data_IF_854141928421
#
_entry.id   IF_854141928421
#
_cell.length_a   1.000
_cell.length_b   1.000
_cell.length_c   1.000
_cell.angle_alpha   90.00
_cell.angle_beta   90.00
_cell.angle_gamma   90.00
#
_symmetry.space_group_name_H-M   'P 1'
#
loop_
_entity.id
_entity.type
_entity.pdbx_description
1 polymer ?
#
# COMPACT_ATOMS: atom_id res chain seq x y z
N UNK A 1 -4.70 -3.67 -57.39
CA UNK A 1 -4.80 -2.71 -55.86
C UNK A 1 -6.12 -3.17 -55.42
N UNK A 2 -6.10 -4.10 -54.78
CA UNK A 2 -7.11 -5.08 -54.00
C UNK A 2 -7.52 -4.56 -52.64
N UNK A 3 -7.93 -3.46 -52.21
CA UNK A 3 -8.81 -2.77 -50.80
C UNK A 3 -9.58 -4.69 -50.61
N UNK A 4 -8.99 -5.48 -49.49
CA UNK A 4 -9.21 -6.42 -48.54
C UNK A 4 -9.69 -5.82 -47.24
N UNK A 5 -11.07 -5.25 -47.12
CA UNK A 5 -11.51 -5.17 -45.75
C UNK A 5 -11.58 -6.26 -45.09
N UNK A 6 -10.67 -7.08 -44.09
CA UNK A 6 -11.09 -8.01 -43.11
C UNK A 6 -11.70 -7.27 -42.16
N UNK A 7 -12.89 -8.25 -41.91
CA UNK A 7 -13.93 -7.68 -40.64
C UNK A 7 -12.94 -8.04 -39.51
N UNK A 8 -13.16 -6.68 -38.83
CA UNK A 8 -12.70 -7.55 -37.68
C UNK A 8 -13.98 -7.72 -36.93
N UNK A 9 -13.77 -9.04 -36.28
CA UNK A 9 -14.70 -9.92 -35.36
C UNK A 9 -14.85 -9.06 -34.39
N UNK A 10 -15.83 -8.96 -33.68
CA UNK A 10 -16.14 -8.39 -32.27
C UNK A 10 -16.06 -9.53 -31.41
N UNK A 11 -15.66 -9.94 -30.16
CA UNK A 11 -15.39 -10.61 -29.35
C UNK A 11 -15.57 -9.66 -28.10
N UNK A 12 -16.86 -10.21 -27.44
CA UNK A 12 -17.47 -9.95 -26.12
C UNK A 12 -16.10 -10.37 -25.30
N UNK A 13 -15.39 -9.36 -24.91
CA UNK A 13 -14.32 -9.83 -23.44
C UNK A 13 -14.96 -8.64 -22.41
N UNK A 14 -15.49 -9.67 -21.41
CA UNK A 14 -16.48 -8.65 -20.28
C UNK A 14 -14.96 -8.60 -19.22
N UNK A 15 -13.91 -9.06 -20.00
CA UNK A 15 -12.29 -8.32 -18.78
C UNK A 15 -11.68 -7.42 -19.60
N UNK A 16 -11.80 -6.49 -20.42
CA UNK A 16 -11.09 -5.34 -21.30
C UNK A 16 -10.83 -4.58 -20.36
N UNK A 17 -10.23 -3.82 -19.33
CA UNK A 17 -9.90 -3.05 -17.58
C UNK A 17 -8.44 -2.33 -18.11
N UNK A 18 -7.36 -3.24 -19.04
CA UNK A 18 -5.93 -3.24 -18.99
C UNK A 18 -5.51 -2.92 -20.41
N UNK A 19 -6.34 -2.27 -21.04
CA UNK A 19 -5.20 -2.05 -22.46
C UNK A 19 -5.06 -0.38 -23.01
N UNK A 20 -5.86 0.44 -21.78
CA UNK A 20 -5.34 1.52 -22.62
C UNK A 20 -5.04 3.13 -21.46
N UNK A 21 -4.18 2.23 -20.25
CA UNK A 21 -3.66 2.96 -19.32
C UNK A 21 -1.60 2.64 -19.38
N UNK A 22 -1.04 2.66 -19.78
CA UNK A 22 0.04 2.05 -20.00
C UNK A 22 0.84 3.15 -20.66
N UNK A 23 0.69 4.47 -21.29
CA UNK A 23 0.83 5.34 -21.60
C UNK A 23 1.64 6.47 -20.52
N UNK A 24 1.40 6.17 -19.17
CA UNK A 24 2.02 7.20 -18.39
C UNK A 24 2.44 6.28 -16.91
N UNK A 25 3.54 5.60 -17.03
CA UNK A 25 4.35 5.42 -15.66
C UNK A 25 5.95 5.73 -15.62
N UNK A 26 5.62 6.71 -14.84
CA UNK A 26 6.93 6.92 -13.62
C UNK A 26 7.22 5.59 -12.93
N UNK A 27 7.99 4.89 -13.22
CA UNK A 27 8.43 3.55 -12.71
C UNK A 27 7.76 2.83 -11.50
N UNK A 28 6.70 2.62 -11.51
CA UNK A 28 5.94 2.17 -10.62
C UNK A 28 6.77 0.69 -10.42
N UNK A 29 7.47 0.46 -9.55
CA UNK A 29 8.08 -1.49 -9.37
C UNK A 29 7.21 -2.26 -9.09
N UNK A 30 7.09 -3.03 -9.86
CA UNK A 30 6.13 -3.75 -9.95
C UNK A 30 6.54 -5.26 -9.14
N UNK A 31 5.20 -5.86 -8.40
CA UNK A 31 5.14 -6.35 -7.22
C UNK A 31 5.77 -8.26 -7.82
N UNK A 32 6.85 -8.67 -7.23
CA UNK A 32 6.66 -9.63 -7.98
C UNK A 32 6.75 -10.84 -7.07
N UNK A 33 5.49 -11.48 -7.56
CA UNK A 33 4.67 -12.70 -6.91
C UNK A 33 5.75 -13.79 -6.59
N UNK A 34 6.40 -14.18 -7.53
CA UNK A 34 7.48 -15.46 -8.06
C UNK A 34 8.44 -15.30 -6.14
N UNK A 35 9.04 -14.54 -6.23
CA UNK A 35 9.88 -13.96 -4.75
C UNK A 35 9.24 -14.34 -3.75
N UNK A 36 8.08 -13.22 -3.57
CA UNK A 36 6.85 -13.37 -2.48
C UNK A 36 6.75 -15.35 -2.07
N UNK A 37 6.25 -15.84 -3.08
CA UNK A 37 5.89 -17.90 -2.90
C UNK A 37 7.02 -18.13 -2.73
N UNK A 38 8.53 -17.58 -2.92
CA UNK A 38 9.73 -18.20 -2.73
C UNK A 38 9.44 -18.28 -0.91
N UNK A 39 9.44 -16.95 -0.36
CA UNK A 39 9.67 -16.27 1.11
C UNK A 39 8.46 -17.30 1.61
N UNK A 40 7.51 -17.31 0.98
CA UNK A 40 6.39 -17.75 2.28
C UNK A 40 6.64 -19.17 2.66
N UNK A 41 7.31 -19.83 1.71
CA UNK A 41 7.93 -22.25 2.01
C UNK A 41 8.66 -21.41 3.26
N UNK A 42 9.11 -20.85 3.35
CA UNK A 42 10.08 -20.87 5.05
C UNK A 42 9.55 -19.69 5.82
N UNK A 43 8.60 -19.39 5.78
CA UNK A 43 7.91 -18.64 6.85
C UNK A 43 7.01 -19.09 8.10
N UNK A 44 7.61 -18.97 8.93
CA UNK A 44 6.70 -19.36 10.46
C UNK A 44 5.74 -18.96 10.79
N UNK A 45 5.56 -17.57 10.35
CA UNK A 45 4.80 -16.92 10.44
C UNK A 45 3.09 -17.08 10.08
N UNK A 46 3.50 -17.08 8.91
CA UNK A 46 2.45 -18.02 8.13
C UNK A 46 1.84 -19.45 8.20
N UNK A 47 2.59 -20.50 8.87
CA UNK A 47 2.40 -21.43 9.37
C UNK A 47 1.61 -21.39 11.20
N UNK A 48 2.02 -20.38 11.40
CA UNK A 48 1.01 -19.70 12.67
C UNK A 48 -0.22 -19.19 12.33
N UNK A 49 -0.22 -18.73 11.44
CA UNK A 49 -1.47 -18.10 11.05
C UNK A 49 -2.74 -19.07 10.36
N UNK A 50 -2.09 -20.07 9.88
CA UNK A 50 -3.08 -20.96 8.86
C UNK A 50 -3.25 -21.66 10.24
N UNK A 51 -3.06 -21.84 11.54
CA UNK A 51 -3.75 -22.71 12.44
C UNK A 51 -4.89 -21.73 13.22
N UNK A 52 -4.82 -20.42 13.14
CA UNK A 52 -6.13 -19.22 13.32
C UNK A 52 -7.68 -19.71 12.38
N UNK A 53 -8.33 -20.19 13.34
CA UNK A 53 -9.94 -20.51 12.64
C UNK A 53 -10.23 -19.47 11.48
N UNK A 54 -10.30 -18.11 12.03
CA UNK A 54 -11.13 -16.85 11.06
C UNK A 54 -9.96 -16.47 10.33
N UNK A 55 -9.07 -17.55 9.51
CA UNK A 55 -8.62 -16.90 8.25
C UNK A 55 -8.60 -18.10 8.02
N UNK A 56 -8.92 -18.47 6.43
CA UNK A 56 -8.89 -19.62 5.95
C UNK A 56 -7.85 -19.48 4.48
N UNK A 57 -6.83 -19.91 4.89
CA UNK A 57 -5.30 -20.02 3.63
C UNK A 57 -5.82 -21.12 2.77
N UNK A 58 -5.42 -20.73 1.36
CA UNK A 58 -5.25 -22.20 0.23
C UNK A 58 -4.24 -21.09 -1.07
N UNK A 59 -3.76 -22.33 -1.47
CA UNK A 59 -2.53 -22.02 -2.42
C UNK A 59 -3.19 -21.84 -3.80
N UNK A 60 -2.55 -20.75 -4.36
CA UNK A 60 -2.92 -20.15 -5.66
C UNK A 60 -1.97 -20.39 -6.60
N UNK A 61 -2.05 -21.10 -8.01
CA UNK A 61 -1.03 -21.31 -8.97
C UNK A 61 -0.87 -19.91 -9.32
N UNK A 62 0.65 -19.44 -9.65
CA UNK A 62 0.75 -18.84 -10.69
C UNK A 62 1.48 -18.78 -11.76
N UNK A 63 1.06 -18.05 -13.23
CA UNK A 63 1.36 -18.25 -14.15
C UNK A 63 3.10 -18.94 -14.27
N UNK A 64 4.38 -19.00 -13.17
CA UNK A 64 5.65 -19.43 -13.16
C UNK A 64 5.31 -20.86 -13.08
N UNK A 65 4.53 -21.91 -12.33
CA UNK A 65 3.99 -22.92 -11.78
C UNK A 65 4.50 -22.88 -10.37
N UNK A 66 4.80 -21.98 -9.29
CA UNK A 66 4.73 -21.79 -8.43
C UNK A 66 3.67 -21.63 -7.53
N UNK A 67 3.15 -21.26 -6.51
CA UNK A 67 1.52 -21.60 -5.85
C UNK A 67 2.13 -20.32 -4.54
N UNK A 68 1.15 -19.31 -4.54
CA UNK A 68 0.89 -18.18 -3.69
C UNK A 68 0.29 -19.03 -2.40
N UNK A 69 0.47 -18.61 -1.36
CA UNK A 69 -0.46 -18.82 0.01
C UNK A 69 -1.78 -17.36 -0.28
N UNK A 70 -3.08 -17.58 -0.16
CA UNK A 70 -3.59 -16.50 0.14
C UNK A 70 -4.94 -16.65 1.11
N UNK A 71 -5.36 -15.15 1.63
CA UNK A 71 -6.06 -15.78 2.39
C UNK A 71 -7.60 -15.89 1.85
N UNK A 72 -8.65 -16.20 1.84
CA UNK A 72 -10.10 -16.78 0.76
C UNK A 72 -11.47 -16.65 2.08
N UNK A 73 -10.63 -16.46 3.35
CA UNK A 73 -11.95 -16.03 4.04
C UNK A 73 -12.86 -14.73 3.92
N UNK A 74 -12.69 -14.03 3.26
CA UNK A 74 -13.34 -13.17 2.87
C UNK A 74 -13.97 -13.19 0.93
N UNK A 75 -14.81 -12.03 0.72
CA UNK A 75 -15.15 -11.68 -0.61
C UNK A 75 -14.02 -11.87 -2.06
N UNK A 76 -12.48 -11.52 -1.35
CA UNK A 76 -11.40 -11.21 -2.29
C UNK A 76 -10.44 -12.08 -1.88
N UNK A 77 -9.79 -12.74 -2.46
CA UNK A 77 -8.56 -13.45 -2.38
C UNK A 77 -7.56 -12.55 -1.99
N UNK A 78 -6.65 -12.32 -0.82
CA UNK A 78 -5.67 -12.18 -0.43
C UNK A 78 -4.78 -12.54 0.04
N UNK A 79 -3.20 -12.40 -1.15
CA UNK A 79 -2.20 -12.99 -0.54
C UNK A 79 -1.53 -12.65 0.72
N UNK A 80 -0.82 -13.33 1.31
CA UNK A 80 -0.10 -13.18 2.60
C UNK A 80 1.21 -12.82 2.17
N UNK A 81 1.51 -11.79 2.74
CA UNK A 81 2.90 -11.15 2.59
C UNK A 81 3.58 -11.43 3.68
N UNK A 82 4.95 -12.07 3.02
CA UNK A 82 6.49 -12.26 4.44
C UNK A 82 6.65 -10.76 4.67
N UNK A 83 7.41 -10.87 5.94
CA UNK A 83 7.63 -9.58 6.55
C UNK A 83 8.63 -8.89 5.66
N UNK A 84 9.89 -9.87 5.09
CA UNK A 84 10.78 -8.83 3.79
C UNK A 84 10.17 -7.97 2.87
N UNK A 85 8.86 -8.56 2.56
CA UNK A 85 8.21 -7.51 1.26
C UNK A 85 7.55 -6.68 1.65
N UNK A 86 6.91 -6.41 3.28
CA UNK A 86 5.88 -5.90 3.69
C UNK A 86 6.18 -4.16 3.22
N UNK A 87 7.38 -4.00 3.23
CA UNK A 87 7.72 -2.20 3.16
C UNK A 87 7.92 -2.14 1.55
N UNK A 88 8.26 -2.95 1.10
CA UNK A 88 8.27 -3.25 -0.54
C UNK A 88 6.82 -2.42 -0.95
N UNK A 89 5.69 -3.47 -0.35
CA UNK A 89 4.17 -3.55 -0.47
C UNK A 89 3.40 -1.94 -0.66
N UNK A 90 4.00 -1.39 0.79
CA UNK A 90 3.68 0.22 1.73
C UNK A 90 3.96 0.64 0.37
N UNK A 91 5.39 0.97 0.34
CA UNK A 91 5.73 2.00 -0.77
C UNK A 91 5.20 1.67 -2.20
N UNK A 92 4.94 0.90 -2.62
CA UNK A 92 4.03 0.64 -4.11
C UNK A 92 2.84 1.09 -3.73
N UNK A 93 2.14 0.63 -2.49
CA UNK A 93 0.23 1.46 -2.09
C UNK A 93 0.76 2.93 -1.61
N UNK A 94 1.51 3.32 -0.68
CA UNK A 94 2.03 4.49 -0.33
C UNK A 94 2.68 5.61 -1.41
N UNK A 95 3.28 4.80 -2.50
CA UNK A 95 3.91 5.71 -3.50
C UNK A 95 3.17 6.71 -4.51
N UNK A 96 1.93 5.78 -4.52
CA UNK A 96 0.67 6.16 -5.72
C UNK A 96 0.31 7.61 -5.26
N UNK A 97 0.12 8.21 -4.20
CA UNK A 97 -0.40 9.19 -4.14
C UNK A 97 -0.19 9.86 -2.20
N UNK A 98 0.49 9.43 -1.93
CA UNK A 98 0.93 9.25 -0.84
C UNK A 98 -0.53 9.59 0.29
N UNK A 99 -0.92 8.37 0.27
CA UNK A 99 -2.21 8.52 1.73
C UNK A 99 -1.56 8.66 2.96
N UNK A 100 -2.56 8.74 3.21
CA UNK A 100 -2.44 9.14 4.77
C UNK A 100 -2.51 7.62 5.60
N UNK A 101 -2.50 7.72 7.35
CA UNK A 101 -2.03 6.32 7.42
C UNK A 101 -3.57 5.28 7.24
N UNK A 102 -4.64 6.45 7.96
CA UNK A 102 -5.51 5.52 8.00
C UNK A 102 -6.04 4.74 5.82
N UNK A 103 -5.88 5.92 4.91
CA UNK A 103 -6.33 4.94 3.63
C UNK A 103 -5.16 4.20 3.46
N UNK A 104 -3.84 4.34 3.48
CA UNK A 104 -2.85 2.77 3.37
C UNK A 104 -3.23 1.79 3.83
N UNK A 105 -3.93 1.71 5.28
CA UNK A 105 -4.33 0.41 6.18
C UNK A 105 -5.32 0.02 5.60
N UNK A 106 -6.03 0.84 5.06
CA UNK A 106 -7.07 0.26 4.31
C UNK A 106 -7.03 -0.21 3.17
N UNK A 107 -6.12 0.41 2.18
CA UNK A 107 -5.73 -0.18 1.13
C UNK A 107 -4.82 -1.35 1.30
N UNK A 108 -4.18 -1.48 1.80
CA UNK A 108 -3.22 -2.79 2.71
C UNK A 108 -4.00 -3.96 2.60
N UNK A 109 -4.83 -3.67 3.73
CA UNK A 109 -5.82 -4.64 4.33
C UNK A 109 -6.91 -5.28 2.97
N UNK A 110 -7.28 -4.47 2.14
CA UNK A 110 -7.96 -4.47 1.03
C UNK A 110 -7.51 -5.70 -0.53
N UNK A 111 -6.19 -5.89 0.08
CA UNK A 111 -5.27 -6.61 -0.93
C UNK A 111 -4.55 -7.42 -0.48
N UNK A 112 -4.23 -7.39 0.76
CA UNK A 112 -2.90 -8.60 1.00
C UNK A 112 -3.34 -8.75 2.26
N UNK A 113 -2.82 -9.71 2.95
CA UNK A 113 -2.52 -10.43 4.31
C UNK A 113 -1.49 -10.20 4.74
N UNK A 114 -0.92 -9.17 5.90
CA UNK A 114 0.18 -9.10 6.77
C UNK A 114 0.05 -9.31 8.03
N UNK A 115 0.29 -9.66 9.12
CA UNK A 115 0.58 -9.30 10.54
C UNK A 115 1.39 -7.84 10.51
N UNK A 116 0.48 -7.28 11.91
CA UNK A 116 1.51 -6.33 12.14
C UNK A 116 1.27 -4.71 11.38
N UNK A 117 0.72 -4.82 10.24
CA UNK A 117 0.27 -3.62 9.37
C UNK A 117 0.18 -2.33 9.43
N UNK A 118 -0.65 -1.88 10.86
CA UNK A 118 -1.17 -0.71 11.48
C UNK A 118 -0.10 -0.31 12.02
N UNK A 119 1.11 -0.71 12.72
CA UNK A 119 2.20 -0.30 13.55
C UNK A 119 3.41 -0.27 12.39
N UNK A 120 3.27 -0.97 11.76
CA UNK A 120 4.23 -0.63 10.06
C UNK A 120 3.55 0.68 9.10
N UNK A 121 2.30 0.77 8.97
CA UNK A 121 1.89 1.74 7.84
C UNK A 121 2.28 3.05 8.99
N UNK A 122 2.11 2.82 10.00
CA UNK A 122 2.53 4.10 11.28
C UNK A 122 3.52 4.25 11.08
N UNK A 123 4.47 3.89 11.06
CA UNK A 123 5.74 4.13 10.89
C UNK A 123 6.45 4.19 10.07
N UNK A 124 6.33 3.94 8.96
CA UNK A 124 7.03 4.62 7.27
C UNK A 124 5.99 5.57 6.78
N UNK A 125 4.36 5.84 7.21
CA UNK A 125 4.26 7.16 7.01
C UNK A 125 4.34 8.18 7.57
N UNK A 126 5.09 8.61 9.12
CA UNK A 126 5.17 8.83 9.60
C UNK A 126 7.00 9.31 9.38
N UNK A 127 7.90 8.39 9.01
CA UNK A 127 9.26 8.70 8.00
C UNK A 127 9.13 9.39 6.83
N UNK A 128 7.99 8.76 6.02
CA UNK A 128 8.10 9.29 4.54
C UNK A 128 8.43 11.15 4.65
N UNK A 129 9.56 11.28 3.67
CA UNK A 129 10.02 12.70 4.24
C UNK A 129 8.98 13.49 2.75
N UNK A 130 8.50 13.39 2.10
CA UNK A 130 7.92 14.15 1.04
C UNK A 130 6.47 14.42 1.27
N UNK A 131 6.19 13.32 2.59
CA UNK A 131 4.51 13.28 3.52
C UNK A 131 5.23 14.43 4.42
N UNK A 132 6.15 14.60 5.10
CA UNK A 132 6.21 15.12 6.18
C UNK A 132 7.20 16.59 5.60
N UNK A 133 7.18 16.91 4.39
CA UNK A 133 7.56 18.00 3.81
C UNK A 133 6.39 18.72 3.73
N UNK A 134 5.45 17.92 3.27
CA UNK A 134 4.03 18.45 2.72
C UNK A 134 3.18 18.94 3.84
N UNK A 135 3.24 18.08 5.10
CA UNK A 135 2.59 18.42 6.62
C UNK A 135 3.22 19.66 7.49
N UNK A 136 4.40 20.77 6.44
CA UNK A 136 4.60 21.88 7.74
C UNK A 136 3.11 22.35 7.37
N UNK A 137 2.28 22.56 8.55
CA UNK A 137 1.45 23.21 9.23
C UNK A 137 1.54 24.49 8.86
N UNK A 138 1.33 25.75 7.83
CA UNK A 138 1.00 26.92 7.89
C UNK A 138 0.95 27.72 10.07
N UNK A 139 1.83 27.40 10.40
CA UNK A 139 2.00 28.35 11.92
C UNK A 139 0.68 29.18 11.69
N UNK A 140 -0.29 28.96 12.78
CA UNK A 140 -1.03 29.90 12.77
C UNK A 140 -0.43 30.92 14.16
N UNK A 141 0.51 31.69 13.32
CA UNK A 141 1.25 32.95 14.15
C UNK A 141 -0.23 33.50 15.11
N UNK A 142 0.25 32.77 16.43
CA UNK A 142 -0.83 33.49 17.79
C UNK A 142 0.09 35.09 17.65
N UNK A 143 -0.46 35.78 17.52
CA UNK A 143 -0.38 37.13 17.81
C UNK A 143 0.69 37.37 19.19
N UNK A 144 1.70 38.08 18.64
CA UNK A 144 2.70 38.55 20.02
C UNK A 144 1.80 38.91 20.49
N UNK A 145 1.91 38.44 22.01
CA UNK A 145 1.09 38.85 23.83
C UNK A 145 2.34 40.43 24.23
N UNK A 146 1.26 41.26 23.92
CA UNK A 146 1.77 42.77 24.36
C UNK A 146 1.94 42.58 26.00
N UNK A 147 3.49 42.40 26.32
CA UNK A 147 3.58 42.50 27.72
C UNK A 147 4.09 43.80 28.11
N UNK A 148 3.39 44.40 28.79
CA UNK A 148 3.74 45.30 29.60
C UNK A 148 4.94 45.67 30.13
N UNK A 149 5.69 46.62 29.60
CA UNK A 149 7.10 46.93 30.73
C UNK A 149 7.14 47.36 31.67
N UNK A 150 7.32 46.35 32.96
CA UNK A 150 6.85 46.85 34.24
C UNK A 150 7.62 48.43 34.70
N UNK A 151 7.44 49.07 35.13
CA UNK A 151 7.55 50.32 35.12
C UNK A 151 8.66 51.04 36.10
N UNK A 152 9.50 49.82 36.58
CA UNK A 152 10.73 50.02 37.85
C UNK A 152 11.27 48.77 38.20
N UNK A 153 12.15 48.50 38.90
CA UNK A 153 13.37 47.41 38.95
C UNK A 153 12.82 46.75 39.99
N UNK A 154 12.82 45.54 40.11
CA UNK A 154 11.28 44.69 41.02
C UNK A 154 10.23 44.84 40.79
N UNK A 155 9.37 45.05 40.24
CA UNK A 155 8.00 45.15 40.06
C UNK A 155 7.43 44.09 38.69
N UNK A 156 7.44 43.41 39.78
CA UNK A 156 6.30 42.48 38.43
C UNK A 156 5.11 42.64 38.05
N UNK A 157 4.96 42.22 36.48
CA UNK A 157 3.37 42.95 35.95
C UNK A 157 2.15 41.90 36.46
#
# INVERSE_FOLDING_TARGET
MYLCFRLIKYIKVETNIVADTLSRVTEVSSIDYNQIADAQTQDEELKILQTITSLNFKEYPLPSGKYLWCDISTSKIRPYIPQAFRKQIFHHIHGLSHPGIKSTIKLMNSKFICPSIKKDVQLWTRTCIPCQKAKINRHTKTKLGEYEVPSGRFCVV
#
